data_IF_788233297641
#
_entry.id   IF_788233297641
#
_cell.length_a   1.000
_cell.length_b   1.000
_cell.length_c   1.000
_cell.angle_alpha   90.00
_cell.angle_beta   90.00
_cell.angle_gamma   90.00
#
_symmetry.space_group_name_H-M   'P 1'
#
loop_
_entity.id
_entity.type
_entity.pdbx_description
1 polymer ?
#
# COMPACT_ATOMS: atom_id res chain seq x y z
N UNK A 1 -10.67 -6.51 -9.70
CA UNK A 1 -9.79 -7.08 -8.32
C UNK A 1 -8.50 -7.90 -8.70
N UNK A 2 -7.27 -7.43 -8.05
CA UNK A 2 -6.08 -8.44 -8.61
C UNK A 2 -5.86 -9.36 -7.24
N UNK A 3 -5.00 -10.20 -7.64
CA UNK A 3 -4.66 -11.18 -6.56
C UNK A 3 -2.84 -11.52 -6.41
N UNK A 4 -2.45 -11.37 -5.47
CA UNK A 4 -1.33 -12.08 -5.00
C UNK A 4 -1.48 -13.12 -4.29
N UNK A 5 -0.57 -14.02 -4.13
CA UNK A 5 -0.89 -15.33 -2.96
C UNK A 5 0.10 -14.94 -1.91
N UNK A 6 -0.61 -15.35 -0.62
CA UNK A 6 0.65 -15.25 0.64
C UNK A 6 1.41 -16.04 1.00
N UNK A 7 2.47 -15.88 1.31
CA UNK A 7 3.69 -16.36 1.53
C UNK A 7 3.52 -17.43 3.20
N UNK A 8 3.35 -18.48 2.50
CA UNK A 8 3.18 -19.75 3.60
C UNK A 8 3.76 -19.96 4.51
N UNK A 9 3.30 -20.10 5.80
CA UNK A 9 4.25 -20.35 7.21
C UNK A 9 4.54 -19.24 7.77
N UNK A 10 4.21 -17.64 7.38
CA UNK A 10 4.79 -16.74 7.58
C UNK A 10 3.53 -15.88 9.53
N UNK A 11 3.92 -15.45 10.05
CA UNK A 11 3.30 -14.97 11.30
C UNK A 11 2.15 -13.88 10.76
N UNK A 12 2.61 -12.99 9.85
CA UNK A 12 1.60 -12.01 8.87
C UNK A 12 0.66 -12.19 7.95
N UNK A 13 0.34 -11.24 6.96
CA UNK A 13 -0.31 -11.19 5.97
C UNK A 13 0.75 -10.56 4.92
N UNK A 14 1.72 -11.92 4.55
CA UNK A 14 3.38 -11.61 3.82
C UNK A 14 2.41 -11.75 2.26
N UNK A 15 2.98 -10.68 1.64
CA UNK A 15 3.26 -10.86 0.37
C UNK A 15 4.70 -11.14 -0.82
N UNK A 16 4.91 -11.47 -1.96
CA UNK A 16 5.96 -11.50 -2.14
C UNK A 16 6.05 -10.53 -3.02
N UNK A 17 6.79 -9.00 -2.33
CA UNK A 17 7.11 -8.24 -3.33
C UNK A 17 8.10 -8.12 -4.78
N UNK A 18 8.16 -8.55 -5.64
CA UNK A 18 8.75 -9.00 -6.72
C UNK A 18 10.00 -7.39 -7.38
N UNK A 19 9.64 -6.69 -7.55
CA UNK A 19 9.99 -5.44 -7.95
C UNK A 19 9.41 -3.93 -7.69
N UNK A 20 9.90 -2.82 -7.92
CA UNK A 20 9.19 -1.45 -7.70
C UNK A 20 9.26 -0.67 -8.85
N UNK A 21 8.32 -0.62 -9.40
CA UNK A 21 8.56 0.48 -10.75
C UNK A 21 8.13 2.14 -10.50
N UNK A 22 8.98 3.02 -10.93
CA UNK A 22 8.91 4.42 -10.65
C UNK A 22 8.51 4.83 -12.43
N UNK A 23 7.92 5.24 -12.29
CA UNK A 23 6.70 5.98 -14.23
C UNK A 23 7.26 5.14 -14.95
N UNK A 24 7.26 3.83 -14.84
CA UNK A 24 7.47 2.96 -15.99
C UNK A 24 8.52 2.13 -15.75
N UNK A 25 9.80 2.75 -14.83
CA UNK A 25 11.36 2.18 -15.03
C UNK A 25 11.47 1.32 -13.74
N UNK A 26 11.86 0.42 -13.61
CA UNK A 26 11.86 -0.38 -12.99
C UNK A 26 13.19 -0.20 -12.14
N UNK A 27 13.38 0.00 -10.57
CA UNK A 27 14.09 0.52 -9.85
C UNK A 27 15.17 -0.67 -9.60
N UNK A 28 16.04 0.17 -9.68
CA UNK A 28 18.20 -0.95 -9.72
C UNK A 28 17.99 -1.51 -8.35
N UNK A 29 17.33 -2.13 -7.73
CA UNK A 29 18.13 -2.58 -6.45
C UNK A 29 18.64 -4.00 -6.04
N UNK A 30 19.67 -4.28 -5.05
CA UNK A 30 19.78 -5.83 -5.07
C UNK A 30 18.90 -6.67 -5.10
N UNK A 31 18.21 -7.82 -5.89
CA UNK A 31 17.48 -8.74 -5.66
C UNK A 31 17.37 -9.29 -4.51
N UNK A 32 18.32 -9.55 -3.46
CA UNK A 32 18.24 -9.75 -1.99
C UNK A 32 17.33 -9.49 -1.48
N UNK A 33 16.71 -7.57 -1.59
CA UNK A 33 16.03 -7.36 -0.48
C UNK A 33 14.52 -7.51 -1.07
N UNK A 34 14.23 -8.12 -1.56
CA UNK A 34 13.07 -9.17 -1.87
C UNK A 34 12.75 -10.56 -2.25
N UNK A 35 14.04 -11.09 -1.72
CA UNK A 35 14.29 -12.79 -1.10
C UNK A 35 12.86 -12.80 0.16
N UNK A 36 12.28 -13.74 0.20
CA UNK A 36 11.52 -13.91 1.12
C UNK A 36 12.08 -15.28 2.27
N UNK A 37 11.75 -14.85 3.58
CA UNK A 37 12.48 -15.39 4.64
C UNK A 37 11.15 -15.36 5.91
N UNK A 38 11.58 -16.50 6.77
CA UNK A 38 10.82 -16.15 8.04
C UNK A 38 10.63 -14.96 8.36
N UNK A 39 11.32 -13.90 8.08
CA UNK A 39 11.15 -12.62 8.50
C UNK A 39 11.31 -11.43 7.24
N UNK A 40 11.20 -12.01 6.29
CA UNK A 40 11.22 -11.08 5.00
C UNK A 40 9.99 -11.12 3.93
N UNK A 41 9.33 -10.05 3.29
CA UNK A 41 8.28 -10.40 2.68
C UNK A 41 7.40 -8.85 2.86
N UNK A 42 6.64 -7.99 2.27
CA UNK A 42 6.04 -7.27 2.13
C UNK A 42 4.91 -7.45 3.08
N UNK A 43 4.29 -7.33 4.73
CA UNK A 43 3.51 -7.14 5.25
C UNK A 43 1.54 -5.98 4.97
N UNK A 44 0.75 -6.78 4.59
CA UNK A 44 -0.35 -5.81 4.47
C UNK A 44 -0.80 -5.50 6.29
N UNK A 45 -0.52 -4.54 6.68
CA UNK A 45 -1.02 -4.16 7.90
C UNK A 45 -1.80 -2.78 7.97
N UNK A 46 -3.50 -2.71 8.43
CA UNK A 46 -4.17 -1.92 8.51
C UNK A 46 -3.68 -1.15 9.92
N UNK A 47 -3.12 -1.65 10.85
CA UNK A 47 -2.56 -1.26 11.73
C UNK A 47 -1.51 -0.27 12.27
N UNK A 48 -0.94 -0.32 10.74
CA UNK A 48 -0.24 0.97 10.80
C UNK A 48 -0.23 1.86 9.75
N UNK A 49 0.15 3.19 10.53
CA UNK A 49 -0.29 4.22 9.32
C UNK A 49 0.63 5.02 8.37
N UNK A 50 1.97 4.37 8.19
CA UNK A 50 2.70 4.99 7.37
C UNK A 50 3.34 3.39 6.31
N UNK A 51 3.55 3.76 5.77
CA UNK A 51 4.39 2.42 5.02
C UNK A 51 5.79 2.25 4.98
N UNK A 52 6.65 1.14 5.54
CA UNK A 52 7.99 1.33 6.19
C UNK A 52 8.55 0.34 4.43
N UNK A 53 9.88 0.82 4.51
CA UNK A 53 10.97 0.20 2.99
C UNK A 53 11.57 -0.45 3.72
N UNK A 54 12.49 -1.70 3.37
CA UNK A 54 13.69 -2.47 3.81
C UNK A 54 14.78 -0.84 3.29
N UNK A 55 16.11 -0.92 4.16
CA UNK A 55 16.63 0.15 3.54
C UNK A 55 16.95 0.33 2.02
N UNK A 56 17.59 -0.88 1.44
CA UNK A 56 18.27 -1.05 0.14
C UNK A 56 16.89 -0.70 -0.37
N UNK A 57 15.35 -0.56 -0.25
CA UNK A 57 14.49 0.40 -1.39
C UNK A 57 14.15 1.53 -0.73
N UNK A 58 14.16 1.71 0.32
CA UNK A 58 14.01 3.25 0.67
C UNK A 58 14.64 4.32 -0.06
N UNK A 59 15.96 4.32 0.38
CA UNK A 59 16.50 5.21 -0.72
C UNK A 59 16.49 5.23 -2.22
N UNK A 60 16.55 4.48 -2.86
CA UNK A 60 16.75 3.98 -4.31
C UNK A 60 15.17 4.88 -4.59
N UNK A 61 13.89 4.28 -3.80
CA UNK A 61 13.05 4.47 -4.16
C UNK A 61 12.45 6.10 -4.23
N UNK A 62 12.58 6.99 -2.84
CA UNK A 62 12.40 8.00 -2.62
C UNK A 62 13.51 8.58 -3.79
N UNK A 63 15.06 8.18 -4.20
CA UNK A 63 15.55 9.02 -4.84
C UNK A 63 14.65 9.18 -6.14
N UNK A 64 14.46 8.31 -6.83
CA UNK A 64 13.93 7.68 -8.17
C UNK A 64 12.61 8.75 -8.68
N UNK A 65 11.91 8.35 -7.00
CA UNK A 65 10.29 9.90 -7.41
C UNK A 65 11.23 11.09 -7.41
N UNK A 66 12.32 11.52 -6.40
CA UNK A 66 12.74 12.88 -6.43
C UNK A 66 13.07 13.34 -7.79
N UNK A 67 13.80 12.26 -8.57
CA UNK A 67 14.43 12.77 -9.81
C UNK A 67 13.21 12.53 -10.97
N UNK A 68 12.39 12.54 -11.18
CA UNK A 68 11.29 12.63 -11.93
C UNK A 68 9.79 13.93 -11.78
N UNK A 69 10.33 14.71 -10.36
CA UNK A 69 9.61 16.00 -10.80
C UNK A 69 10.27 17.23 -11.01
N UNK A 70 9.87 18.21 -11.00
CA UNK A 70 9.98 19.30 -11.96
C UNK A 70 11.44 19.60 -11.00
N UNK A 71 12.47 20.31 -11.56
CA UNK A 71 13.22 21.20 -10.59
C UNK A 71 13.37 22.49 -10.10
N UNK A 72 12.16 22.65 -10.48
CA UNK A 72 11.81 23.97 -9.17
C UNK A 72 10.87 23.53 -7.97
N UNK A 73 10.63 22.39 -8.17
CA UNK A 73 10.41 22.01 -6.61
C UNK A 73 11.48 21.29 -5.74
N UNK A 74 11.24 23.11 -4.67
CA UNK A 74 12.07 22.13 -3.51
C UNK A 74 12.53 20.81 -2.77
N UNK A 75 13.08 20.30 -1.79
CA UNK A 75 13.32 19.59 -1.34
C UNK A 75 13.87 19.79 0.46
N UNK A 76 13.31 19.40 1.43
CA UNK A 76 13.60 19.50 2.29
C UNK A 76 13.34 18.11 3.49
N UNK A 77 14.45 17.94 4.72
CA UNK A 77 14.20 16.96 5.28
C UNK A 77 13.25 18.04 6.64
N UNK A 78 12.13 17.12 7.60
CA UNK A 78 11.38 17.98 8.38
C UNK A 78 10.68 17.03 9.34
N UNK A 79 11.44 16.25 10.95
CA UNK A 79 10.90 15.80 11.46
C UNK A 79 10.74 14.18 11.15
N UNK A 80 11.90 13.91 10.01
CA UNK A 80 12.26 12.18 9.77
C UNK A 80 11.27 12.11 8.78
N UNK A 81 11.02 13.01 7.82
CA UNK A 81 10.29 13.18 6.71
C UNK A 81 10.78 13.28 5.72
N UNK A 82 11.07 12.99 4.27
CA UNK A 82 11.47 13.62 3.23
C UNK A 82 10.27 14.15 2.39
N UNK A 83 10.39 16.01 2.61
CA UNK A 83 9.57 16.55 1.55
C UNK A 83 9.50 17.21 0.41
N UNK A 84 8.94 18.15 0.30
CA UNK A 84 8.53 18.18 -1.38
C UNK A 84 7.62 20.16 -0.83
N UNK A 85 8.76 21.14 -1.81
CA UNK A 85 7.84 22.45 -0.91
C UNK A 85 7.46 22.39 -2.76
N UNK A 86 6.59 22.85 -2.95
CA UNK A 86 5.41 23.28 -4.31
C UNK A 86 4.59 24.15 -3.98
N UNK A 87 5.70 25.21 -4.25
CA UNK A 87 4.93 26.38 -4.00
C UNK A 87 4.42 27.34 -5.16
N UNK A 88 4.31 26.63 -6.44
CA UNK A 88 3.85 27.39 -7.22
C UNK A 88 2.35 26.82 -7.58
N UNK A 89 1.29 27.36 -7.32
CA UNK A 89 -0.09 27.22 -7.41
C UNK A 89 -0.37 25.98 -8.86
N UNK A 90 0.20 26.49 -9.69
CA UNK A 90 -0.21 25.94 -10.83
C UNK A 90 -0.22 24.08 -10.69
N UNK A 91 1.31 24.06 -10.17
CA UNK A 91 1.59 22.64 -9.86
C UNK A 91 0.63 21.96 -9.06
N UNK A 92 0.18 21.03 -9.36
CA UNK A 92 -0.18 19.91 -8.85
C UNK A 92 -0.06 18.59 -8.72
N UNK A 93 0.02 17.97 -7.15
CA UNK A 93 0.77 17.16 -7.47
C UNK A 93 0.82 15.63 -7.85
N UNK A 94 -0.54 15.69 -7.99
CA UNK A 94 -1.40 15.10 -9.01
C UNK A 94 -0.67 14.56 -10.54
N UNK A 95 -0.18 15.74 -10.79
CA UNK A 95 -0.08 16.05 -12.33
C UNK A 95 2.24 15.65 -12.20
N UNK A 96 2.43 15.97 -10.97
CA UNK A 96 4.13 16.33 -10.74
C UNK A 96 4.63 15.17 -10.80
N UNK A 97 3.92 14.22 -9.96
CA UNK A 97 4.61 13.29 -9.01
C UNK A 97 4.23 11.88 -9.62
N UNK A 98 5.36 10.99 -9.75
CA UNK A 98 4.91 9.85 -10.82
C UNK A 98 3.78 8.99 -9.71
N UNK A 99 3.54 7.96 -10.99
CA UNK A 99 2.66 6.21 -10.34
C UNK A 99 4.04 5.57 -9.91
N UNK A 100 3.70 4.88 -8.84
CA UNK A 100 4.51 3.85 -8.44
C UNK A 100 4.17 2.68 -8.33
N UNK A 101 4.96 1.69 -8.91
CA UNK A 101 3.79 0.58 -9.09
C UNK A 101 4.54 -0.84 -8.08
N UNK A 102 3.76 -1.38 -6.96
CA UNK A 102 4.25 -2.48 -6.04
C UNK A 102 4.25 -3.85 -6.97
N UNK A 103 5.35 -4.35 -7.76
CA UNK A 103 4.75 -5.64 -8.66
C UNK A 103 4.98 -6.78 -7.60
N UNK A 104 3.78 -7.34 -6.84
CA UNK A 104 4.25 -8.95 -6.50
C UNK A 104 3.79 -9.96 -6.99
N UNK A 105 4.41 -11.61 -6.82
CA UNK A 105 4.18 -12.33 -7.22
C UNK A 105 2.65 -12.82 -8.06
N UNK A 106 2.54 -13.48 -9.13
CA UNK A 106 1.15 -13.81 -10.31
C UNK A 106 0.86 -12.50 -10.69
N UNK A 107 2.08 -11.61 -11.26
CA UNK A 107 2.42 -10.65 -12.03
C UNK A 107 1.09 -9.78 -11.50
N UNK A 108 1.17 -9.56 -10.17
CA UNK A 108 0.19 -8.70 -9.36
C UNK A 108 0.35 -7.09 -9.02
N UNK A 109 0.49 -5.79 -9.89
CA UNK A 109 0.56 -5.17 -9.41
C UNK A 109 -0.08 -3.98 -8.37
N UNK A 110 0.05 -3.04 -7.62
CA UNK A 110 -0.58 -2.83 -6.95
C UNK A 110 0.07 -0.71 -7.32
N UNK A 111 -0.77 -0.35 -7.98
CA UNK A 111 -0.38 0.79 -8.38
C UNK A 111 -0.58 2.02 -7.61
N UNK A 112 0.25 2.75 -7.00
CA UNK A 112 0.06 3.85 -6.09
C UNK A 112 0.65 5.50 -7.02
N UNK A 113 -0.75 6.20 -6.51
CA UNK A 113 -1.30 7.37 -7.11
C UNK A 113 0.33 8.32 -6.48
N UNK A 114 -0.25 9.71 -6.50
CA UNK A 114 1.03 10.67 -5.60
C UNK A 114 -0.06 10.52 -4.01
N UNK A 115 -1.35 10.69 -3.96
CA UNK A 115 -1.89 10.83 -3.01
C UNK A 115 -1.94 9.28 -2.21
N UNK A 116 -1.49 8.57 -2.27
CA UNK A 116 -1.22 7.00 -1.63
C UNK A 116 0.05 7.03 -1.45
N UNK A 117 1.06 8.05 -1.58
CA UNK A 117 1.89 7.75 -0.76
C UNK A 117 2.86 9.38 -0.52
N UNK A 118 2.31 10.22 -0.77
CA UNK A 118 2.35 11.62 -0.32
C UNK A 118 1.24 12.20 0.88
N UNK A 119 1.67 12.92 2.12
CA UNK A 119 0.94 13.25 3.12
C UNK A 119 1.05 14.96 3.22
N UNK A 120 0.26 15.29 2.73
CA UNK A 120 0.20 17.09 3.16
C UNK A 120 0.39 16.75 5.25
N UNK A 121 1.22 17.76 4.99
CA UNK A 121 1.56 18.11 6.78
C UNK A 121 0.95 19.30 7.26
N UNK A 122 -0.06 19.42 7.81
CA UNK A 122 -0.60 20.69 8.13
C UNK A 122 0.53 21.14 9.03
N UNK A 123 1.17 20.83 9.74
CA UNK A 123 1.80 21.14 11.38
C UNK A 123 3.09 21.22 10.84
N UNK A 124 3.48 21.48 9.16
CA UNK A 124 4.67 21.70 8.39
C UNK A 124 5.11 22.89 7.97
N UNK A 125 3.57 23.87 7.84
CA UNK A 125 3.25 24.41 7.25
C UNK A 125 2.74 24.40 5.60
N UNK A 126 1.69 24.65 5.56
CA UNK A 126 0.30 24.04 4.52
C UNK A 126 0.93 23.76 2.90
N UNK A 127 2.46 24.21 2.95
CA UNK A 127 2.82 23.95 1.13
C UNK A 127 3.89 23.23 1.11
N UNK A 128 3.45 22.28 2.28
CA UNK A 128 4.81 20.76 1.87
C UNK A 128 4.42 19.10 1.84
N UNK A 129 4.50 18.65 1.10
CA UNK A 129 4.03 17.19 0.51
C UNK A 129 5.31 16.34 1.14
N UNK A 130 5.00 15.55 2.01
CA UNK A 130 5.93 14.99 2.41
C UNK A 130 5.91 13.27 1.90
N UNK A 131 6.88 12.16 1.98
CA UNK A 131 6.95 10.82 1.30
C UNK A 131 6.13 10.29 3.22
N UNK A 132 4.79 9.27 2.79
CA UNK A 132 4.45 8.74 3.84
C UNK A 132 5.24 7.39 3.89
N UNK A 133 6.14 7.70 3.55
CA UNK A 133 7.19 5.77 3.76
C UNK A 133 8.31 6.19 4.48
N UNK A 134 8.88 5.14 5.64
CA UNK A 134 9.50 5.32 6.47
C UNK A 134 10.90 4.51 6.06
N UNK A 135 11.88 4.50 6.76
CA UNK A 135 12.77 3.55 6.39
C UNK A 135 12.93 2.40 7.86
N UNK A 136 12.98 1.14 7.41
CA UNK A 136 12.97 -0.04 8.49
C UNK A 136 14.56 -0.87 7.84
N UNK A 137 14.59 -1.62 8.51
CA UNK A 137 16.01 -2.21 8.49
C UNK A 137 15.67 -3.55 8.05
N UNK A 138 14.95 -4.44 8.31
CA UNK A 138 15.08 -5.73 7.09
C UNK A 138 13.42 -5.95 6.70
N UNK A 139 12.24 -5.35 7.05
CA UNK A 139 11.01 -5.57 6.75
C UNK A 139 10.09 -4.45 6.21
N UNK A 140 9.29 -4.65 5.24
CA UNK A 140 8.33 -3.78 4.48
C UNK A 140 7.22 -4.32 5.27
N UNK A 141 6.34 -2.92 5.32
CA UNK A 141 5.04 -2.74 5.57
C UNK A 141 4.40 -2.19 4.88
N UNK A 142 3.05 -2.21 4.37
CA UNK A 142 1.86 -1.71 3.49
C UNK A 142 1.15 -1.07 4.94
N UNK A 143 1.16 -0.21 5.12
CA UNK A 143 0.34 0.48 6.13
C UNK A 143 -0.20 1.13 5.91
N UNK A 144 -1.82 1.57 6.85
CA UNK A 144 -2.88 2.65 5.65
C UNK A 144 -2.23 3.56 5.11
N UNK A 145 -1.60 4.55 5.02
CA UNK A 145 -1.15 5.06 3.55
C UNK A 145 -1.41 4.48 2.00
N UNK A 146 -1.27 3.22 1.91
CA UNK A 146 -1.56 2.26 0.82
C UNK A 146 -2.13 2.12 0.60
N UNK A 147 -3.12 1.52 1.44
CA UNK A 147 -4.29 0.33 1.78
C UNK A 147 -5.19 1.60 1.65
N UNK A 148 -5.15 3.13 1.69
CA UNK A 148 -6.28 3.86 1.69
C UNK A 148 -7.36 3.66 0.46
N UNK A 149 -8.28 4.12 -0.14
CA UNK A 149 -8.96 4.06 -1.53
C UNK A 149 -8.69 2.77 -2.39
N UNK A 150 -8.99 1.64 -1.39
CA UNK A 150 -8.55 0.11 -2.09
C UNK A 150 -9.55 -0.56 -1.09
N UNK A 151 -10.22 -1.42 -1.77
CA UNK A 151 -10.77 -2.85 -1.47
C UNK A 151 -9.82 -3.81 -1.10
N UNK A 152 -9.77 -4.18 -0.12
CA UNK A 152 -8.90 -4.98 0.24
C UNK A 152 -9.45 -6.97 1.11
N UNK A 153 -9.33 -7.67 0.12
CA UNK A 153 -9.82 -8.56 0.83
C UNK A 153 -8.68 -10.01 0.65
N UNK A 154 -8.92 -10.08 2.55
CA UNK A 154 -7.76 -11.46 3.22
C UNK A 154 -9.06 -12.83 2.37
N UNK A 155 -8.27 -13.53 1.59
CA UNK A 155 -8.88 -14.76 1.20
C UNK A 155 -8.01 -15.70 1.45
N UNK A 156 -8.27 -16.29 2.83
CA UNK A 156 -7.56 -17.21 3.75
C UNK A 156 -7.91 -18.34 3.59
N UNK A 157 -9.45 -18.50 2.79
CA UNK A 157 -9.56 -20.34 2.21
C UNK A 157 -9.00 -20.26 1.35
N UNK A 158 -8.41 -19.46 0.33
CA UNK A 158 -7.06 -19.73 -1.46
C UNK A 158 -6.18 -19.31 -0.52
N UNK A 159 -5.77 -19.00 0.65
CA UNK A 159 -3.94 -18.22 0.73
C UNK A 159 -3.67 -16.90 -0.38
N UNK A 160 -4.73 -16.41 -0.47
CA UNK A 160 -4.24 -14.63 -1.42
C UNK A 160 -4.98 -13.53 -0.36
N UNK A 161 -4.07 -12.46 -0.99
CA UNK A 161 -4.98 -11.08 -1.01
C UNK A 161 -5.63 -10.66 -2.53
N UNK A 162 -6.45 -9.92 -2.18
CA UNK A 162 -6.80 -9.29 -3.23
C UNK A 162 -6.98 -7.39 -2.99
N UNK A 163 -6.64 -7.00 -4.13
CA UNK A 163 -7.15 -5.43 -4.05
C UNK A 163 -8.12 -4.97 -5.53
N UNK A 164 -7.93 -4.24 -5.31
CA UNK A 164 -9.02 -2.97 -6.39
C UNK A 164 -8.91 -1.55 -5.87
N UNK A 165 -8.77 -0.63 -7.07
CA UNK A 165 -9.25 0.73 -6.59
C UNK A 165 -10.44 1.17 -6.17
N UNK A 166 -11.08 1.72 -4.84
CA UNK A 166 -12.41 2.13 -4.64
C UNK A 166 -12.32 3.44 -3.71
N UNK A 167 -13.39 4.76 -4.52
CA UNK A 167 -13.13 5.74 -4.14
C UNK A 167 -14.26 5.78 -2.83
N UNK A 168 -13.59 5.83 -1.71
CA UNK A 168 -13.92 5.70 -0.30
C UNK A 168 -14.99 6.57 -0.01
N UNK A 169 -15.22 7.78 -0.64
CA UNK A 169 -16.75 8.68 -0.26
C UNK A 169 -17.52 8.23 -1.18
N UNK A 170 -17.63 6.72 -2.00
CA UNK A 170 -18.69 6.72 -2.37
C UNK A 170 -18.83 5.33 -1.73
N UNK A 171 -20.40 5.06 -2.02
CA UNK A 171 -21.26 4.27 -1.06
C UNK A 171 -20.54 2.97 -1.40
N UNK A 172 -20.75 1.57 -0.46
CA UNK A 172 -20.35 0.40 -1.44
C UNK A 172 -21.38 -0.41 -1.23
N UNK A 173 -21.99 -1.20 -2.28
CA UNK A 173 -23.45 -1.68 -2.10
C UNK A 173 -22.18 -3.03 -1.98
N UNK A 174 -22.71 -3.62 -0.75
CA UNK A 174 -23.00 -4.92 -0.65
C UNK A 174 -23.97 -6.14 -0.98
N UNK A 175 -23.87 -6.66 -2.37
CA UNK A 175 -24.95 -8.05 -2.51
C UNK A 175 -24.38 -9.34 -1.83
N UNK A 176 -25.36 -9.93 -1.00
CA UNK A 176 -25.17 -11.09 -0.09
C UNK A 176 -25.95 -11.95 -1.44
N UNK A 177 -25.25 -13.16 -1.90
CA UNK A 177 -25.53 -14.24 -2.80
C UNK A 177 -25.70 -15.05 -1.98
N UNK A 178 -26.90 -14.93 -0.99
CA UNK A 178 -26.96 -16.23 0.34
C UNK A 178 -27.27 -17.44 -1.05
N UNK A 179 -26.71 -18.37 -1.46
CA UNK A 179 -27.48 -19.75 -1.48
C UNK A 179 -28.02 -20.54 -0.51
N UNK A 180 -29.29 -20.06 -0.27
CA UNK A 180 -30.56 -20.79 0.27
C UNK A 180 -30.45 -20.73 1.60
N UNK A 181 -31.79 -20.91 2.14
CA UNK A 181 -32.49 -21.16 3.38
C UNK A 181 -32.07 -20.04 5.10
N UNK A 182 -32.64 -19.38 4.93
CA UNK A 182 -33.11 -19.33 6.78
C UNK A 182 -33.35 -20.27 7.40
N UNK A 183 -32.22 -20.28 8.48
CA UNK A 183 -32.16 -21.40 9.59
C UNK A 183 -32.22 -20.79 11.05
N UNK A 184 -32.84 -20.95 11.57
CA UNK A 184 -33.15 -20.62 13.19
C UNK A 184 -32.98 -21.85 13.64
N UNK A 185 -31.64 -21.89 14.27
CA UNK A 185 -31.52 -22.71 15.56
C UNK A 185 -30.63 -23.25 15.76
N UNK A 186 -29.96 -23.13 17.51
CA UNK A 186 -29.08 -23.85 18.58
C UNK A 186 -28.34 -24.37 18.24
N UNK A 187 -26.95 -24.19 18.83
CA UNK A 187 -26.17 -24.84 18.68
C UNK A 187 -25.72 -25.87 17.70
N UNK A 188 -24.68 -25.43 17.00
CA UNK A 188 -23.78 -26.38 15.66
C UNK A 188 -22.68 -25.92 14.93
N UNK A 189 -21.36 -26.08 15.16
CA UNK A 189 -20.84 -25.82 14.53
C UNK A 189 -20.44 -25.32 13.31
N UNK A 190 -20.44 -24.26 13.23
CA UNK A 190 -20.32 -23.61 11.85
C UNK A 190 -19.01 -23.55 10.96
N UNK A 191 -19.04 -24.46 10.12
CA UNK A 191 -18.26 -24.30 8.55
C UNK A 191 -18.42 -23.26 7.93
N UNK A 192 -17.78 -22.40 8.21
CA UNK A 192 -17.73 -21.19 7.15
C UNK A 192 -16.76 -21.40 6.15
N UNK A 193 -17.11 -21.91 4.88
CA UNK A 193 -16.03 -21.26 3.92
C UNK A 193 -16.16 -19.67 3.80
N UNK A 194 -15.90 -19.26 4.86
CA UNK A 194 -15.68 -17.47 5.44
C UNK A 194 -14.44 -16.88 4.30
N UNK A 195 -15.28 -16.65 2.89
CA UNK A 195 -14.31 -15.59 2.18
C UNK A 195 -14.68 -14.26 3.69
N UNK A 196 -13.85 -13.71 4.76
CA UNK A 196 -13.30 -12.92 5.67
C UNK A 196 -13.22 -11.77 4.94
N UNK A 197 -14.60 -11.20 4.08
CA UNK A 197 -14.22 -9.53 3.75
C UNK A 197 -14.27 -8.86 4.66
N UNK A 198 -12.79 -8.74 5.31
CA UNK A 198 -12.66 -7.55 5.88
C UNK A 198 -12.22 -6.27 4.99
N UNK A 199 -13.20 -4.92 4.91
CA UNK A 199 -13.20 -4.22 4.64
C UNK A 199 -12.83 -3.39 5.97
N UNK A 200 -11.95 -3.03 5.83
CA UNK A 200 -11.31 -1.68 6.71
C UNK A 200 -11.52 -0.48 5.87
N UNK A 201 -12.64 0.17 6.14
CA UNK A 201 -12.50 1.64 6.22
C UNK A 201 -11.91 2.67 6.73
N UNK A 202 -10.23 2.80 6.41
CA UNK A 202 -9.71 3.58 6.97
C UNK A 202 -9.68 5.13 6.35
N UNK A 203 -10.08 5.93 6.92
CA UNK A 203 -10.28 8.01 6.76
C UNK A 203 -8.74 7.79 7.57
N UNK A 204 -7.70 8.49 7.20
CA UNK A 204 -6.72 8.88 8.12
C UNK A 204 -7.40 10.56 8.13
N UNK A 205 -7.72 10.64 9.51
CA UNK A 205 -8.34 11.85 10.42
C UNK A 205 -7.04 13.40 9.89
#
# INVERSE_FOLDING_TARGET
MIYSPLIPKQRFYNLKLESITVNGQMLQVDPEVFKTSSRKGAIVDSGTTLAFFNEGVYNPLVDAITRTIPPSVGTTDSDGYHCYLVTNSELSIINIFPLVSLNFANQASMVLRPEDYLLPLPMLGGEKWCIGFQKAQDQTILGDIILKDKIIVYDLAKQRIGWTYHNCSLPFNVSTRSSGKSITEKGGTLHLTMIVVLVFFMHLI
#
